data_IF_867742304837
#
_entry.id   IF_867742304837
#
_cell.length_a   1.000
_cell.length_b   1.000
_cell.length_c   1.000
_cell.angle_alpha   90.00
_cell.angle_beta   90.00
_cell.angle_gamma   90.00
#
_symmetry.space_group_name_H-M   'P 1'
#
loop_
_entity.id
_entity.type
_entity.pdbx_description
1 polymer ?
#
# COMPACT_ATOMS: atom_id res chain seq x y z
N UNK A 1 7.94 8.67 -71.84
CA UNK A 1 6.67 9.20 -70.85
C UNK A 1 6.39 8.55 -69.78
N UNK A 2 5.57 7.22 -69.69
CA UNK A 2 5.23 6.26 -68.41
C UNK A 2 6.11 5.93 -67.62
N UNK A 3 7.71 5.23 -67.82
CA UNK A 3 8.47 4.97 -66.89
C UNK A 3 8.80 6.27 -66.17
N UNK A 4 8.86 7.30 -65.73
CA UNK A 4 9.16 8.32 -65.12
C UNK A 4 7.72 8.45 -63.91
N UNK A 5 6.43 8.48 -64.91
CA UNK A 5 5.71 7.97 -63.42
C UNK A 5 5.46 7.06 -62.53
N UNK A 6 5.85 6.00 -62.71
CA UNK A 6 5.95 5.03 -62.30
C UNK A 6 7.22 5.56 -61.38
N UNK A 7 8.27 5.59 -61.30
CA UNK A 7 9.54 5.76 -60.65
C UNK A 7 8.95 6.88 -59.36
N UNK A 8 8.00 7.83 -59.66
CA UNK A 8 7.57 9.03 -58.78
C UNK A 8 6.94 8.39 -58.02
N UNK A 9 5.83 7.29 -58.39
CA UNK A 9 4.26 6.75 -57.72
C UNK A 9 5.45 6.16 -56.42
N UNK A 10 6.56 4.99 -56.89
CA UNK A 10 7.12 4.70 -56.38
C UNK A 10 8.14 5.22 -54.90
N UNK A 11 8.23 5.89 -54.93
CA UNK A 11 9.41 6.92 -54.26
C UNK A 11 8.29 7.47 -53.48
N UNK A 12 7.33 8.08 -53.98
CA UNK A 12 6.23 8.51 -53.11
C UNK A 12 5.36 7.77 -52.06
N UNK A 13 4.89 5.99 -52.60
CA UNK A 13 4.69 5.12 -51.73
C UNK A 13 5.91 4.86 -50.72
N UNK A 14 6.95 4.81 -51.00
CA UNK A 14 8.00 4.36 -49.97
C UNK A 14 8.19 4.91 -49.21
N UNK A 15 8.37 6.59 -49.42
CA UNK A 15 8.06 7.73 -47.98
C UNK A 15 7.29 7.64 -47.17
N UNK A 16 6.07 7.65 -48.14
CA UNK A 16 4.56 7.13 -46.99
C UNK A 16 5.03 5.88 -46.31
N UNK A 17 5.10 5.10 -46.91
CA UNK A 17 5.45 4.02 -45.66
C UNK A 17 6.96 3.76 -44.62
N UNK A 18 7.61 4.55 -45.05
CA UNK A 18 8.89 4.74 -44.22
C UNK A 18 8.59 6.18 -43.16
N UNK A 19 7.64 6.70 -43.29
CA UNK A 19 6.79 8.01 -42.21
C UNK A 19 5.97 6.74 -41.08
N UNK A 20 5.24 6.09 -41.76
CA UNK A 20 4.13 5.54 -41.11
C UNK A 20 5.04 4.75 -40.17
N UNK A 21 6.44 4.21 -40.52
CA UNK A 21 6.70 3.25 -39.70
C UNK A 21 7.45 3.53 -39.02
N UNK A 22 8.25 4.84 -39.15
CA UNK A 22 8.85 5.84 -37.81
C UNK A 22 7.67 6.07 -36.90
N UNK A 23 6.70 6.97 -37.32
CA UNK A 23 5.87 7.20 -36.36
C UNK A 23 5.52 6.20 -35.37
N UNK A 24 4.70 4.91 -35.84
CA UNK A 24 4.34 3.88 -34.84
C UNK A 24 5.54 3.55 -33.85
N UNK A 25 6.99 3.00 -34.60
CA UNK A 25 7.80 3.29 -33.60
C UNK A 25 7.60 3.61 -32.83
N UNK A 26 8.04 5.17 -32.91
CA UNK A 26 7.96 6.44 -31.79
C UNK A 26 6.97 6.20 -31.13
N UNK A 27 5.96 6.07 -31.62
CA UNK A 27 4.49 5.85 -30.32
C UNK A 27 4.70 4.77 -29.77
N UNK A 28 5.56 3.58 -30.23
CA UNK A 28 5.60 2.44 -29.46
C UNK A 28 6.57 2.52 -28.02
N UNK A 29 7.45 3.56 -28.85
CA UNK A 29 9.11 3.61 -27.74
C UNK A 29 8.15 4.66 -26.16
N UNK A 30 7.68 5.25 -26.92
CA UNK A 30 6.79 6.57 -26.12
C UNK A 30 5.72 5.64 -24.90
N UNK A 31 5.14 4.72 -25.43
CA UNK A 31 4.27 4.28 -24.60
C UNK A 31 5.09 3.08 -23.35
N UNK A 32 5.94 2.44 -23.92
CA UNK A 32 6.58 1.41 -23.32
C UNK A 32 7.47 2.29 -22.11
N UNK A 33 8.36 3.58 -22.57
CA UNK A 33 8.94 3.92 -21.72
C UNK A 33 7.91 4.55 -20.72
N UNK A 34 7.04 5.78 -20.81
CA UNK A 34 6.20 6.14 -19.95
C UNK A 34 5.43 4.76 -19.12
N UNK A 35 4.98 4.12 -19.88
CA UNK A 35 4.79 2.61 -18.94
C UNK A 35 5.69 2.28 -17.57
N UNK A 36 6.85 1.69 -17.88
CA UNK A 36 7.64 1.55 -17.22
C UNK A 36 7.94 2.69 -16.08
N UNK A 37 7.87 4.09 -16.54
CA UNK A 37 7.85 5.06 -15.32
C UNK A 37 6.76 4.98 -14.33
N UNK A 38 5.98 4.95 -15.07
CA UNK A 38 4.76 4.83 -14.18
C UNK A 38 4.46 3.84 -13.16
N UNK A 39 4.95 2.23 -13.08
CA UNK A 39 4.88 1.45 -12.91
C UNK A 39 5.93 1.51 -11.38
N UNK A 40 7.35 1.87 -12.23
CA UNK A 40 8.35 1.76 -11.27
C UNK A 40 7.82 3.28 -10.00
N UNK A 41 7.25 4.56 -10.43
CA UNK A 41 6.64 5.39 -9.27
C UNK A 41 5.66 4.48 -8.57
N UNK A 42 4.79 3.59 -9.04
CA UNK A 42 3.78 3.04 -8.02
C UNK A 42 4.36 2.05 -7.43
N UNK A 43 5.63 1.56 -7.64
CA UNK A 43 6.25 0.26 -6.92
C UNK A 43 7.01 1.29 -5.33
N UNK A 44 7.80 2.35 -5.83
CA UNK A 44 7.87 3.29 -4.93
C UNK A 44 6.80 4.02 -4.00
N UNK A 45 5.77 3.99 -4.48
CA UNK A 45 4.81 4.25 -3.42
C UNK A 45 4.00 2.77 -2.60
N UNK A 46 4.30 1.95 -2.99
CA UNK A 46 4.12 0.97 -2.23
C UNK A 46 4.66 0.71 -1.28
N UNK A 47 5.94 0.55 -1.99
CA UNK A 47 6.95 0.08 -0.64
C UNK A 47 7.44 1.12 0.83
N UNK A 48 7.01 2.63 0.37
CA UNK A 48 6.78 3.59 1.02
C UNK A 48 5.76 3.15 2.28
N UNK A 49 4.43 3.02 1.99
CA UNK A 49 3.40 2.93 2.76
C UNK A 49 3.39 1.86 3.11
N UNK A 50 4.12 0.53 2.47
CA UNK A 50 4.25 -0.99 3.24
C UNK A 50 5.13 -0.55 4.49
N UNK A 51 5.85 0.16 4.65
CA UNK A 51 6.84 1.05 5.65
C UNK A 51 6.18 1.29 6.55
N UNK A 52 5.65 2.32 6.33
CA UNK A 52 5.13 3.11 7.09
C UNK A 52 3.83 2.86 7.83
N UNK A 53 3.28 1.37 6.80
CA UNK A 53 1.97 0.61 7.75
C UNK A 53 2.78 -0.05 9.13
N UNK A 54 3.84 -0.77 8.69
CA UNK A 54 4.47 -1.30 9.78
C UNK A 54 5.07 -0.46 10.69
N UNK A 55 5.46 0.73 10.26
CA UNK A 55 6.03 1.49 11.38
C UNK A 55 4.84 2.06 12.08
N UNK A 56 3.64 2.66 11.99
CA UNK A 56 2.55 3.21 12.38
C UNK A 56 2.18 1.85 13.69
N UNK A 57 1.42 0.39 13.11
CA UNK A 57 1.10 -0.51 14.06
C UNK A 57 2.25 -1.10 14.41
N UNK A 58 3.25 -1.27 14.40
CA UNK A 58 4.49 -1.01 15.63
C UNK A 58 4.42 -0.20 16.77
N UNK A 59 4.72 1.41 16.21
CA UNK A 59 4.28 2.03 17.45
C UNK A 59 2.88 2.22 18.41
N UNK A 60 2.00 2.18 17.78
CA UNK A 60 0.84 1.90 18.07
C UNK A 60 0.71 0.67 19.17
N UNK A 61 1.77 -0.59 19.16
CA UNK A 61 1.82 -1.61 19.86
C UNK A 61 2.50 -1.25 21.06
N UNK A 62 3.78 -0.73 20.77
CA UNK A 62 4.79 -0.06 21.69
C UNK A 62 4.25 1.17 22.57
N UNK A 63 3.04 1.72 22.47
CA UNK A 63 2.75 3.28 23.14
C UNK A 63 1.62 2.14 23.71
N UNK A 64 1.11 1.34 23.94
CA UNK A 64 -0.27 0.78 24.38
C UNK A 64 -1.38 1.69 23.23
N UNK A 65 -1.26 1.87 22.28
CA UNK A 65 -2.32 3.01 21.62
C UNK A 65 -2.42 4.32 22.00
N UNK A 66 -1.38 4.67 22.98
CA UNK A 66 -1.49 5.78 23.77
C UNK A 66 -1.84 7.20 22.28
N UNK A 67 -1.72 7.78 21.69
CA UNK A 67 -2.04 8.27 20.43
C UNK A 67 -1.09 9.74 20.93
N UNK A 68 -0.87 10.01 22.24
CA UNK A 68 -0.34 11.56 22.41
C UNK A 68 1.53 11.27 22.56
N UNK A 69 1.64 9.87 22.48
CA UNK A 69 2.87 9.76 21.98
C UNK A 69 3.18 9.44 20.58
N UNK A 70 2.37 9.06 20.22
CA UNK A 70 2.90 9.09 18.35
C UNK A 70 3.33 9.96 17.86
N UNK A 71 4.13 9.68 17.13
CA UNK A 71 5.32 10.52 16.20
C UNK A 71 4.37 10.26 14.71
N UNK A 72 2.91 10.01 14.36
CA UNK A 72 2.61 9.86 13.09
C UNK A 72 1.05 11.01 13.68
N UNK A 73 1.44 11.89 14.54
CA UNK A 73 -0.04 12.79 14.63
C UNK A 73 -0.86 13.67 13.31
N UNK A 74 0.45 13.60 12.48
CA UNK A 74 -0.30 14.34 11.08
C UNK A 74 -0.56 13.38 9.39
N UNK A 75 -0.63 11.81 10.29
CA UNK A 75 -0.73 10.81 9.34
C UNK A 75 -2.15 9.74 9.36
N UNK A 76 -2.19 9.62 10.51
CA UNK A 76 -3.19 8.51 11.30
C UNK A 76 -4.07 9.44 12.57
N UNK A 77 -5.20 9.49 12.47
CA UNK A 77 -6.19 10.18 13.44
C UNK A 77 -5.81 8.99 14.69
N UNK A 78 -6.33 9.51 15.93
CA UNK A 78 -6.24 9.05 17.23
C UNK A 78 -7.26 7.66 17.34
N UNK A 79 -8.54 7.90 16.82
CA UNK A 79 -9.44 6.47 17.11
C UNK A 79 -9.12 5.47 15.96
N UNK A 80 -8.57 5.87 15.14
CA UNK A 80 -7.21 4.84 14.19
C UNK A 80 -6.14 4.37 14.55
N UNK A 81 -5.70 4.98 15.39
CA UNK A 81 -4.42 4.76 15.88
C UNK A 81 -4.78 3.86 16.97
N UNK A 82 -5.41 4.24 18.03
CA UNK A 82 -5.90 3.29 19.04
C UNK A 82 -6.30 2.11 18.82
N UNK A 83 -7.32 2.21 17.53
CA UNK A 83 -7.57 0.53 16.94
C UNK A 83 -6.73 -0.34 16.58
N UNK A 84 -5.06 0.16 15.93
CA UNK A 84 -4.56 -0.47 15.68
C UNK A 84 -4.11 -1.54 16.91
N UNK A 85 -3.79 -1.24 17.85
CA UNK A 85 -3.64 -2.20 18.68
C UNK A 85 -4.76 -2.59 20.00
N UNK A 86 -4.46 -3.87 20.05
CA UNK A 86 -5.35 -4.76 21.17
C UNK A 86 -4.71 -5.12 21.91
N UNK A 87 -3.30 -4.91 22.47
CA UNK A 87 -3.30 -5.57 23.68
C UNK A 87 -3.83 -4.26 24.60
N UNK A 88 -4.09 -4.60 25.47
CA UNK A 88 -4.62 -3.68 26.57
C UNK A 88 -3.07 -3.02 27.32
N UNK A 89 -3.46 -2.08 28.22
CA UNK A 89 -2.54 -1.35 28.81
C UNK A 89 -2.02 -1.61 30.11
N UNK A 90 -0.92 -1.18 30.68
CA UNK A 90 -0.54 -1.23 31.47
C UNK A 90 -1.04 -1.25 33.13
N UNK A 91 -2.08 -2.42 33.46
CA UNK A 91 -2.32 -1.91 34.36
C UNK A 91 -4.30 -2.15 34.18
N UNK A 92 -4.57 -2.29 32.91
CA UNK A 92 -5.46 -2.67 32.26
C UNK A 92 -6.48 -4.06 31.81
N UNK A 93 -6.73 -4.56 33.39
CA UNK A 93 -7.33 -5.91 32.99
C UNK A 93 -8.66 -5.69 32.63
N UNK A 94 -8.78 -6.17 31.16
CA UNK A 94 -10.14 -6.43 30.59
C UNK A 94 -11.33 -6.56 31.22
N UNK A 95 -11.11 -7.83 32.52
CA UNK A 95 -12.46 -7.79 33.19
C UNK A 95 -12.91 -9.83 32.31
N UNK A 96 -11.95 -9.59 31.34
CA UNK A 96 -11.84 -11.07 30.58
C UNK A 96 -11.36 -12.27 31.20
N UNK A 97 -11.55 -13.70 30.70
CA UNK A 97 -10.98 -14.31 31.10
C UNK A 97 -9.40 -14.34 30.32
N UNK A 98 -9.06 -13.70 29.63
CA UNK A 98 -8.50 -13.76 28.77
C UNK A 98 -7.21 -13.13 28.41
N UNK A 99 -6.15 -13.10 28.58
CA UNK A 99 -4.58 -12.06 28.79
C UNK A 99 -3.88 -12.43 27.30
N UNK A 100 -3.92 -11.41 26.62
CA UNK A 100 -3.38 -11.28 25.36
C UNK A 100 -1.77 -10.79 25.73
N UNK A 101 -1.08 -11.92 25.98
CA UNK A 101 0.32 -11.98 25.96
C UNK A 101 1.46 -11.36 24.86
N UNK A 102 1.03 -11.55 23.52
CA UNK A 102 2.15 -11.50 22.75
C UNK A 102 1.45 -11.37 21.53
N UNK A 103 2.17 -10.24 20.40
CA UNK A 103 0.99 -10.64 19.21
C UNK A 103 2.82 -9.92 18.38
N UNK A 104 2.29 -10.23 16.86
CA UNK A 104 3.54 -10.18 15.67
C UNK A 104 2.53 -10.36 14.77
N UNK A 105 3.04 -9.18 13.80
CA UNK A 105 2.47 -8.54 12.73
C UNK A 105 3.49 -8.84 11.86
N UNK A 106 3.21 -9.88 10.08
CA UNK A 106 3.98 -9.30 9.12
C UNK A 106 4.38 -8.46 8.45
N UNK A 107 5.37 -8.21 7.34
CA UNK A 107 5.75 -6.77 6.55
C UNK A 107 4.21 -6.74 5.82
N UNK A 108 3.83 -5.47 5.75
CA UNK A 108 2.73 -5.48 5.55
C UNK A 108 2.71 -5.58 3.69
N UNK A 109 1.92 -5.84 2.86
CA UNK A 109 1.87 -5.37 1.49
C UNK A 109 0.89 -4.37 0.94
N UNK A 110 1.25 -3.41 0.22
CA UNK A 110 0.37 -2.22 -0.12
C UNK A 110 0.16 -2.43 -1.61
N UNK A 111 -1.20 -2.51 -1.91
CA UNK A 111 -1.72 -2.15 -3.53
C UNK A 111 -1.93 -0.40 -3.18
N UNK A 112 -1.18 0.14 -4.39
CA UNK A 112 -1.56 1.45 -4.80
C UNK A 112 -3.06 1.41 -6.26
N UNK A 113 -4.02 1.99 -5.66
CA UNK A 113 -5.39 2.16 -6.51
C UNK A 113 -5.54 3.00 -7.35
N UNK A 114 -6.25 3.50 -8.72
CA UNK A 114 -6.78 4.54 -8.80
C UNK A 114 -7.34 5.79 -7.70
N UNK A 115 -7.38 6.98 -8.31
CA UNK A 115 -8.10 7.71 -7.61
C UNK A 115 -7.08 8.42 -6.12
N UNK A 116 -5.82 8.17 -5.78
CA UNK A 116 -5.13 8.64 -5.24
C UNK A 116 -5.55 7.59 -3.72
N UNK A 117 -5.82 7.00 -3.86
CA UNK A 117 -5.87 5.40 -2.58
C UNK A 117 -5.23 4.55 -2.84
N UNK A 118 -4.70 3.59 -1.01
CA UNK A 118 -4.19 2.77 -1.25
C UNK A 118 -4.40 1.71 0.02
N UNK A 119 -4.42 0.38 -0.32
CA UNK A 119 -4.59 -0.54 0.81
C UNK A 119 -3.37 -1.01 1.31
N UNK A 120 -3.02 -1.08 2.66
CA UNK A 120 -1.94 -2.02 3.04
C UNK A 120 -2.56 -3.12 3.68
N UNK A 121 -2.33 -4.30 3.82
CA UNK A 121 -2.46 -6.07 3.88
C UNK A 121 -1.47 -6.46 4.85
N UNK A 122 -1.59 -7.01 6.19
CA UNK A 122 -0.56 -7.41 6.94
C UNK A 122 -1.34 -8.91 7.51
N UNK A 123 -0.80 -9.71 7.96
CA UNK A 123 -1.38 -10.56 9.29
C UNK A 123 -1.16 -10.17 10.34
N UNK A 124 -1.53 -10.36 11.56
CA UNK A 124 -1.12 -10.44 13.21
C UNK A 124 -1.75 -11.77 13.08
N UNK A 125 -1.11 -12.37 14.11
CA UNK A 125 -0.83 -13.20 15.20
C UNK A 125 -0.27 -13.22 16.39
N UNK A 126 -1.50 -13.41 17.73
CA UNK A 126 -1.58 -13.03 18.62
C UNK A 126 -1.87 -13.85 19.78
N UNK A 127 -1.37 -14.03 20.56
CA UNK A 127 -1.28 -15.63 21.51
C UNK A 127 -1.79 -14.70 23.04
N UNK A 128 -2.72 -15.87 23.32
CA UNK A 128 -3.60 -15.42 25.03
C UNK A 128 -3.23 -16.67 25.66
N UNK A 129 -3.50 -15.98 27.11
CA UNK A 129 -3.45 -17.02 28.42
C UNK A 129 -4.65 -17.11 28.38
N UNK A 130 -5.25 -18.46 29.02
CA UNK A 130 -6.95 -18.02 30.00
C UNK A 130 -6.44 -18.23 31.24
N UNK A 131 -7.02 -17.18 31.79
CA UNK A 131 -7.02 -16.95 33.56
C UNK A 131 -7.33 -18.77 33.82
N UNK A 132 -6.19 -19.24 34.70
CA UNK A 132 -6.29 -20.43 34.95
C UNK A 132 -5.76 -21.91 34.20
N UNK A 133 -5.54 -21.09 32.64
CA UNK A 133 -4.77 -22.58 31.80
C UNK A 133 -3.55 -22.51 31.76
N UNK A 134 -2.95 -23.28 31.82
CA UNK A 134 -0.96 -23.07 31.86
C UNK A 134 -0.54 -22.86 30.01
N UNK A 135 -1.81 -23.49 29.14
CA UNK A 135 -1.73 -23.30 27.64
C UNK A 135 -2.48 -21.96 26.88
N UNK A 136 -1.56 -21.58 26.16
CA UNK A 136 -1.33 -20.59 25.04
C UNK A 136 -1.99 -21.38 24.17
N UNK A 137 -3.50 -20.56 23.87
CA UNK A 137 -4.41 -20.00 22.04
C UNK A 137 -3.82 -19.32 21.98
N UNK A 138 -3.40 -19.38 20.28
CA UNK A 138 -3.20 -18.54 19.48
C UNK A 138 -4.40 -18.03 18.28
N UNK A 139 -4.62 -16.62 17.83
CA UNK A 139 -5.43 -16.35 16.93
C UNK A 139 -4.36 -15.91 15.44
N UNK A 140 -4.93 -15.48 14.51
CA UNK A 140 -4.69 -15.19 13.41
C UNK A 140 -5.61 -14.37 12.72
N UNK A 141 -5.41 -12.84 12.48
CA UNK A 141 -6.39 -11.54 11.39
C UNK A 141 -5.67 -11.40 10.60
N UNK A 142 -5.98 -10.75 10.16
CA UNK A 142 -5.81 -10.13 8.51
C UNK A 142 -6.23 -8.68 8.62
N UNK A 143 -5.73 -7.68 9.19
CA UNK A 143 -6.32 -6.35 9.29
C UNK A 143 -5.46 -5.47 8.15
N UNK A 144 -6.61 -4.48 7.41
CA UNK A 144 -6.31 -3.68 6.60
C UNK A 144 -6.17 -2.36 6.89
N UNK A 145 -5.30 -1.59 6.07
CA UNK A 145 -5.30 -0.17 6.62
C UNK A 145 -5.44 0.59 5.28
N UNK A 146 -6.34 1.51 4.70
CA UNK A 146 -7.07 2.50 3.74
C UNK A 146 -6.28 3.70 4.06
N UNK A 147 -5.43 3.75 3.28
CA UNK A 147 -4.20 5.34 2.62
C UNK A 147 -5.46 6.23 1.78
N UNK A 148 -5.21 7.64 2.00
CA UNK A 148 -5.69 8.35 1.17
C UNK A 148 -4.55 9.61 0.67
N UNK A 149 -4.23 9.88 -0.44
CA UNK A 149 -3.45 11.20 -0.95
C UNK A 149 -4.33 11.92 -0.48
N UNK A 150 -3.89 13.39 0.28
CA UNK A 150 -4.86 14.03 0.54
C UNK A 150 -4.43 15.81 -0.55
N UNK A 151 -4.75 16.60 -0.61
CA UNK A 151 -5.05 17.80 -1.77
C UNK A 151 -3.36 18.38 -1.31
N UNK A 152 -2.57 18.37 0.01
CA UNK A 152 -1.18 18.55 -0.07
C UNK A 152 -0.12 17.93 -0.17
N UNK A 153 -0.82 16.61 -1.21
CA UNK A 153 0.17 15.20 -1.28
C UNK A 153 0.54 14.47 -0.26
N UNK A 154 0.30 14.46 1.18
CA UNK A 154 0.70 13.53 1.67
C UNK A 154 -0.44 12.38 1.81
N UNK A 155 -0.06 11.21 1.96
CA UNK A 155 -0.66 10.29 2.67
C UNK A 155 -1.08 9.44 3.96
N UNK A 156 -2.46 9.87 4.19
CA UNK A 156 -2.63 9.27 5.48
C UNK A 156 -4.19 8.45 5.64
N UNK A 157 -3.79 8.12 6.67
CA UNK A 157 -4.76 7.08 6.92
C UNK A 157 -6.25 7.34 7.22
N UNK A 158 -7.22 6.71 6.25
CA UNK A 158 -7.97 7.23 5.69
C UNK A 158 -9.34 6.01 7.03
N UNK A 159 -9.10 5.04 6.77
CA UNK A 159 -9.59 3.95 7.58
C UNK A 159 -8.86 2.57 8.12
N UNK A 160 -9.34 1.64 9.11
CA UNK A 160 -8.78 0.75 9.33
C UNK A 160 -9.66 -0.59 10.02
N UNK A 161 -9.61 -1.61 9.25
CA UNK A 161 -10.52 -2.62 9.25
C UNK A 161 -9.95 -3.90 10.10
N UNK A 162 -10.41 -4.22 11.18
CA UNK A 162 -9.56 -5.18 11.89
C UNK A 162 -10.75 -6.08 11.68
N UNK A 163 -10.64 -7.09 10.81
CA UNK A 163 -11.88 -8.58 10.68
C UNK A 163 -11.69 -9.44 12.16
N UNK A 164 -12.99 -9.80 12.42
CA UNK A 164 -12.96 -10.28 13.18
C UNK A 164 -11.93 -11.78 13.70
#
# INVERSE_FOLDING_TARGET
MQKNKIKEKLKTINKKKKIIVTTVTTAVVFITVGTGVYINHLIKISNYLSKLTYDIVQESYDTYGDYSKSKYQDIVSENIYSSMNILPGPGEGDGSNYHITECYHTNPITLVLPGNTAKSFYKEKCFYIRKNEDHSSGGETSPTVYWKLDDDNVWRVSDFDFPP
#
